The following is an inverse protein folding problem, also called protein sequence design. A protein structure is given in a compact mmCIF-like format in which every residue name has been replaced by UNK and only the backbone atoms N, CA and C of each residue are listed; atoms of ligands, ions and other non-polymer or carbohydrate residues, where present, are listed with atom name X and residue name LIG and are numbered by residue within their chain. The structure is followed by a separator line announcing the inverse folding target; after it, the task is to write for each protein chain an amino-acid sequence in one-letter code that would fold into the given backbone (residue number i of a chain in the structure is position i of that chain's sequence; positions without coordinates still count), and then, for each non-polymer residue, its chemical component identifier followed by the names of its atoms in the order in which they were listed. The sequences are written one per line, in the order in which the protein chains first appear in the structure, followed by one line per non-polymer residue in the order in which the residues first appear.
data_IF_975073113210
#
_entry.id   IF_975073113210
#
_cell.length_a   1.000
_cell.length_b   1.000
_cell.length_c   1.000
_cell.angle_alpha   90.00
_cell.angle_beta   90.00
_cell.angle_gamma   90.00
#
_symmetry.space_group_name_H-M   'P 1'
#
loop_
_entity.id
_entity.type
_entity.pdbx_description
1 polymer ?
#
# COMPACT_ATOMS: atom_id res chain seq x y z
N UNK A 1 -2.27 -33.27 -19.92
CA UNK A 1 -1.60 -32.25 -20.21
C UNK A 1 -2.01 -30.66 -20.48
N UNK A 2 -1.82 -30.24 -18.93
CA UNK A 2 -2.05 -28.96 -18.86
C UNK A 2 -0.54 -28.19 -18.45
N UNK A 3 0.38 -27.98 -19.17
CA UNK A 3 1.67 -27.54 -18.57
C UNK A 3 0.60 -25.81 -18.01
N UNK A 4 1.50 -25.89 -16.47
CA UNK A 4 1.54 -24.42 -16.39
C UNK A 4 2.77 -23.77 -16.50
N UNK A 5 3.05 -23.06 -17.36
CA UNK A 5 4.33 -22.34 -17.66
C UNK A 5 5.04 -21.39 -16.66
N UNK A 6 6.26 -21.37 -16.11
CA UNK A 6 6.17 -20.57 -15.33
C UNK A 6 7.09 -18.87 -15.22
N UNK A 7 5.84 -18.07 -15.30
CA UNK A 7 5.87 -16.85 -15.92
C UNK A 7 5.30 -15.64 -16.16
N UNK A 8 3.79 -15.50 -15.06
CA UNK A 8 3.02 -14.40 -15.04
C UNK A 8 2.62 -14.22 -13.99
N UNK A 9 3.31 -13.92 -12.75
CA UNK A 9 2.89 -12.51 -12.14
C UNK A 9 3.39 -11.38 -11.74
N UNK A 10 3.78 -11.16 -13.24
CA UNK A 10 3.93 -9.54 -13.26
C UNK A 10 2.73 -8.85 -13.70
N UNK A 11 1.89 -8.64 -12.31
CA UNK A 11 0.59 -8.11 -11.72
C UNK A 11 0.45 -6.66 -12.90
N UNK A 12 -0.49 -7.15 -13.54
CA UNK A 12 -1.28 -6.33 -14.75
C UNK A 12 -1.79 -5.17 -14.03
N UNK A 13 -1.20 -4.24 -13.09
CA UNK A 13 -1.95 -3.46 -12.08
C UNK A 13 -1.63 -1.94 -13.32
N UNK A 14 -2.33 -1.91 -13.87
CA UNK A 14 -2.35 -0.33 -14.18
C UNK A 14 -3.68 -0.05 -13.46
N UNK A 15 -3.33 0.86 -12.07
CA UNK A 15 -3.88 1.36 -11.41
C UNK A 15 -4.44 2.97 -11.67
N UNK A 16 -5.67 2.90 -12.82
CA UNK A 16 -6.38 4.06 -12.04
C UNK A 16 -6.30 4.19 -10.82
N UNK A 17 -5.49 4.97 -10.09
CA UNK A 17 -5.63 4.94 -8.70
C UNK A 17 -6.63 5.44 -7.87
N UNK A 18 -7.26 4.35 -7.50
CA UNK A 18 -8.32 4.08 -6.95
C UNK A 18 -8.37 4.62 -5.74
N UNK A 19 -8.86 5.48 -5.48
CA UNK A 19 -8.99 6.53 -4.22
C UNK A 19 -9.92 6.36 -3.45
N UNK A 20 -9.35 6.08 -1.86
CA UNK A 20 -10.31 5.39 -1.12
C UNK A 20 -11.39 6.55 -0.47
N UNK A 21 -11.03 8.10 -0.92
CA UNK A 21 -12.07 8.75 -0.31
C UNK A 21 -11.94 9.04 0.69
N UNK A 22 -10.74 8.85 1.16
CA UNK A 22 -10.39 9.46 2.36
C UNK A 22 -8.43 9.75 2.12
N UNK A 23 -8.35 11.50 2.49
CA UNK A 23 -7.45 12.23 2.19
C UNK A 23 -6.32 11.17 3.12
N UNK A 24 -6.40 11.13 4.28
CA UNK A 24 -5.51 10.15 4.84
C UNK A 24 -4.98 8.90 4.45
N UNK A 25 -5.88 8.26 4.60
CA UNK A 25 -5.61 6.74 3.74
C UNK A 25 -5.18 6.80 2.71
N UNK A 26 -5.47 7.52 1.83
CA UNK A 26 -4.65 8.01 0.04
C UNK A 26 -3.10 7.97 0.07
N UNK A 27 -2.92 9.18 1.17
CA UNK A 27 -1.52 9.35 0.93
C UNK A 27 -0.41 8.56 1.60
N UNK A 28 -1.61 7.91 2.50
CA UNK A 28 -0.82 6.36 3.34
C UNK A 28 -0.49 5.27 2.12
N UNK A 29 -1.34 5.13 1.51
CA UNK A 29 -1.64 4.15 0.39
C UNK A 29 -0.03 4.65 -0.58
N UNK A 30 -0.47 6.08 -1.26
CA UNK A 30 0.86 6.81 -1.98
C UNK A 30 2.18 6.51 -1.34
N UNK A 31 2.25 6.65 0.36
CA UNK A 31 4.03 6.61 0.64
C UNK A 31 3.96 4.73 0.52
N UNK A 32 3.34 3.64 0.79
CA UNK A 32 3.30 2.34 0.42
C UNK A 32 3.63 1.82 -0.88
N UNK A 33 3.10 2.63 -1.94
CA UNK A 33 3.68 2.63 -3.18
C UNK A 33 5.10 2.79 -3.74
N UNK A 34 5.97 4.02 -2.73
CA UNK A 34 7.08 4.21 -2.85
C UNK A 34 8.10 2.82 -2.00
N UNK A 35 7.83 2.46 -1.45
CA UNK A 35 8.80 1.32 -0.64
C UNK A 35 9.45 0.45 -1.50
N UNK A 36 8.98 0.06 -2.97
CA UNK A 36 9.80 -0.31 -4.03
C UNK A 36 11.11 0.19 -4.31
N UNK A 37 11.20 1.36 -4.34
CA UNK A 37 12.84 2.40 -4.28
C UNK A 37 13.50 2.29 -3.10
N UNK A 38 12.68 1.89 -2.04
CA UNK A 38 13.73 1.72 -0.56
C UNK A 38 14.32 0.56 -0.15
N UNK A 39 15.30 0.84 0.16
CA UNK A 39 16.03 -0.31 1.12
C UNK A 39 14.94 -0.77 2.29
N UNK A 40 15.28 -2.23 1.85
CA UNK A 40 13.86 -2.99 2.98
C UNK A 40 14.07 -2.87 4.45
N UNK A 41 15.61 -2.22 4.78
CA UNK A 41 15.79 -2.01 6.34
C UNK A 41 14.27 -0.63 6.80
N UNK A 42 14.50 0.17 5.89
CA UNK A 42 13.49 1.80 5.99
C UNK A 42 11.97 1.04 5.49
N UNK A 43 11.57 -0.04 5.26
CA UNK A 43 10.26 -0.27 4.67
C UNK A 43 9.65 -0.47 6.38
N UNK A 44 10.09 -0.96 7.21
CA UNK A 44 9.51 -1.29 8.76
C UNK A 44 9.03 0.31 9.47
N UNK A 45 10.11 1.26 9.00
CA UNK A 45 9.64 2.37 9.40
C UNK A 45 8.29 3.25 8.64
N UNK A 46 8.12 2.93 7.83
CA UNK A 46 7.29 2.94 6.76
C UNK A 46 5.95 2.50 6.82
N UNK A 47 5.87 1.32 7.19
CA UNK A 47 4.32 0.53 7.56
C UNK A 47 3.95 1.22 8.71
N UNK A 48 5.34 1.07 9.80
CA UNK A 48 4.67 1.82 11.34
C UNK A 48 3.96 3.32 11.23
N UNK A 49 4.70 4.49 9.96
CA UNK A 49 3.65 5.23 9.87
C UNK A 49 2.49 5.10 9.65
N UNK A 50 2.67 4.44 8.26
CA UNK A 50 0.71 4.38 7.93
C UNK A 50 -0.11 3.45 8.88
N UNK A 51 0.74 2.47 9.45
CA UNK A 51 -0.31 1.95 10.78
C UNK A 51 -0.77 3.10 11.71
N UNK A 52 0.49 3.59 12.00
CA UNK A 52 -0.14 4.82 13.02
C UNK A 52 -1.03 6.05 11.95
N UNK A 53 -1.20 6.16 10.98
CA UNK A 53 -1.91 7.22 10.53
C UNK A 53 -3.45 6.46 10.18
N UNK A 54 -3.79 5.33 9.63
CA UNK A 54 -4.80 4.59 10.04
C UNK A 54 -5.59 4.17 11.48
N UNK A 55 -4.32 4.47 12.49
CA UNK A 55 -5.19 4.11 13.84
C UNK A 55 -5.59 5.36 14.22
N UNK A 56 -5.04 6.50 14.00
CA UNK A 56 -5.44 7.41 14.53
C UNK A 56 -6.51 8.17 13.69
N UNK A 57 -6.63 7.95 12.40
CA UNK A 57 -8.38 7.70 11.74
C UNK A 57 -9.46 7.40 12.14
N UNK A 58 -9.14 5.90 12.11
CA UNK A 58 -10.02 5.00 12.73
C UNK A 58 -10.47 5.36 14.23
N UNK A 59 -9.69 6.13 15.05
CA UNK A 59 -9.88 7.15 16.83
C UNK A 59 -10.77 8.03 16.17
N UNK A 60 -10.62 8.89 15.27
CA UNK A 60 -11.36 10.07 15.36
C UNK A 60 -12.78 9.89 14.73
N UNK A 61 -13.09 8.85 13.67
CA UNK A 61 -14.25 8.13 13.33
C UNK A 61 -15.19 7.70 14.60
N UNK A 62 -14.55 7.53 15.93
CA UNK A 62 -15.10 7.11 17.06
C UNK A 62 -15.41 7.62 17.74
N UNK A 63 -14.94 8.98 17.65
CA UNK A 63 -15.13 10.04 18.89
C UNK A 63 -16.29 11.21 18.49
#
# INVERSE_FOLDING_TARGET
MHEHAPGAIAGQHEPAAQTTGDAAVDAALTRLGQLDALPVRAHVAVFDAVHGALQDRLADEGA
#
